data_IF_131925009085
#
_entry.id   IF_131925009085
#
_cell.length_a   1.000
_cell.length_b   1.000
_cell.length_c   1.000
_cell.angle_alpha   90.00
_cell.angle_beta   90.00
_cell.angle_gamma   90.00
#
_symmetry.space_group_name_H-M   'P 1'
#
loop_
_entity.id
_entity.type
_entity.pdbx_description
1 polymer ?
#
# COMPACT_ATOMS: atom_id res chain seq x y z
N UNK A 1 -1.17 0.05 15.07
CA UNK A 1 -0.32 -0.70 14.51
C UNK A 1 -0.45 -1.54 12.49
N UNK A 2 -1.42 -2.42 12.78
CA UNK A 2 -2.56 -2.52 11.16
C UNK A 2 -3.44 -1.93 11.49
N UNK A 3 -4.01 -1.51 10.42
CA UNK A 3 -5.68 -1.38 10.27
C UNK A 3 -6.71 -1.67 10.49
N UNK A 4 -6.13 -3.12 9.93
CA UNK A 4 -7.17 -4.31 11.11
C UNK A 4 -7.75 -4.37 12.35
N UNK A 5 -7.89 -4.09 13.14
CA UNK A 5 -8.11 -4.54 14.62
C UNK A 5 -7.72 -5.92 15.19
N UNK A 6 -8.25 -6.73 14.63
CA UNK A 6 -8.30 -8.43 15.01
C UNK A 6 -6.65 -8.39 15.00
N UNK A 7 -5.85 -8.08 13.81
CA UNK A 7 -4.61 -8.14 13.66
C UNK A 7 -3.81 -7.16 14.28
N UNK A 8 -3.67 -6.31 14.06
CA UNK A 8 -2.48 -5.15 15.27
C UNK A 8 -2.79 -5.41 16.41
N UNK A 9 -3.59 -6.09 17.19
CA UNK A 9 -3.97 -6.45 18.86
C UNK A 9 -3.07 -7.37 18.67
N UNK A 10 -3.25 -8.70 17.88
CA UNK A 10 -2.12 -9.74 17.78
C UNK A 10 -0.63 -9.40 17.90
N UNK A 11 -0.28 -8.10 16.89
CA UNK A 11 1.25 -7.47 16.58
C UNK A 11 1.20 -7.00 17.85
N UNK A 12 1.16 -6.12 18.30
CA UNK A 12 0.83 -5.84 19.68
C UNK A 12 1.55 -6.41 20.51
N UNK A 13 0.85 -7.71 20.98
CA UNK A 13 1.43 -8.76 21.88
C UNK A 13 2.55 -9.36 21.64
N UNK A 14 2.96 -9.44 20.40
CA UNK A 14 3.68 -9.96 20.01
C UNK A 14 5.13 -9.05 19.95
N UNK A 15 5.15 -7.72 19.67
CA UNK A 15 5.75 -6.84 19.96
C UNK A 15 6.30 -6.31 21.37
N UNK A 16 5.03 -6.60 22.33
CA UNK A 16 5.35 -6.43 24.06
C UNK A 16 6.47 -7.69 24.53
N UNK A 17 6.12 -9.21 23.92
CA UNK A 17 6.27 -9.93 24.28
C UNK A 17 8.26 -10.00 24.07
N UNK A 18 8.44 -9.27 22.50
CA UNK A 18 9.83 -9.51 22.13
C UNK A 18 10.52 -8.41 22.62
N UNK A 19 9.92 -7.37 23.70
CA UNK A 19 10.85 -6.04 24.02
C UNK A 19 10.60 -5.03 22.60
N UNK A 20 10.19 -5.04 21.87
CA UNK A 20 10.40 -4.49 20.21
C UNK A 20 9.40 -3.15 20.36
N UNK A 21 10.03 -1.91 21.10
CA UNK A 21 9.99 -0.31 21.17
C UNK A 21 9.45 0.01 19.53
N UNK A 22 8.29 0.63 19.71
CA UNK A 22 7.45 0.69 18.60
C UNK A 22 6.44 2.53 18.92
N UNK A 23 7.68 3.40 18.17
CA UNK A 23 7.36 4.55 18.14
C UNK A 23 6.20 4.77 17.05
N UNK A 24 4.99 5.21 17.05
CA UNK A 24 3.99 5.92 16.28
C UNK A 24 4.32 7.17 15.80
N UNK A 25 4.07 7.36 14.79
CA UNK A 25 4.03 9.43 14.42
C UNK A 25 5.21 9.43 13.58
N UNK A 26 6.17 8.64 13.77
CA UNK A 26 7.59 9.51 13.31
C UNK A 26 7.69 8.47 11.72
N UNK A 27 8.26 9.99 10.78
CA UNK A 27 8.94 10.01 9.76
C UNK A 27 9.97 10.11 9.23
N UNK A 28 10.65 9.17 8.80
CA UNK A 28 12.33 8.95 8.26
C UNK A 28 12.35 10.03 7.39
N UNK A 29 13.23 11.18 7.48
CA UNK A 29 13.63 12.41 6.79
C UNK A 29 15.33 12.83 6.16
N UNK A 30 16.00 11.84 7.47
CA UNK A 30 17.50 12.29 6.69
C UNK A 30 18.07 10.82 7.20
N UNK A 31 19.02 10.36 6.87
CA UNK A 31 19.94 9.17 7.05
C UNK A 31 21.29 10.11 6.98
N UNK A 32 22.11 9.46 7.91
CA UNK A 32 23.54 9.64 8.34
C UNK A 32 24.45 8.27 8.13
N UNK A 33 25.01 7.91 7.57
CA UNK A 33 26.19 6.67 7.14
C UNK A 33 27.05 7.11 7.99
N UNK A 34 27.80 8.57 7.79
CA UNK A 34 29.19 8.44 8.23
C UNK A 34 29.22 8.53 9.97
N UNK A 35 27.96 9.05 10.46
CA UNK A 35 27.76 8.56 11.85
C UNK A 35 26.70 7.91 12.71
N UNK A 36 26.30 7.13 12.02
CA UNK A 36 25.29 6.32 12.33
C UNK A 36 23.78 6.42 12.92
N UNK A 37 23.22 7.76 12.05
CA UNK A 37 22.27 8.21 12.75
C UNK A 37 21.52 8.54 11.53
N UNK A 38 19.47 8.51 12.23
CA UNK A 38 18.77 8.50 11.51
C UNK A 38 17.49 9.33 12.70
N UNK A 39 17.15 10.23 11.23
CA UNK A 39 16.47 11.68 11.81
C UNK A 39 15.13 11.49 11.05
N UNK A 40 14.04 11.24 12.12
CA UNK A 40 12.66 11.33 12.18
C UNK A 40 11.58 12.76 12.68
N UNK A 41 10.83 12.91 11.52
CA UNK A 41 9.97 13.95 11.74
C UNK A 41 8.78 13.52 12.81
N UNK A 42 8.64 13.94 13.81
CA UNK A 42 7.56 13.86 15.13
C UNK A 42 6.10 14.46 14.28
N UNK A 43 5.15 13.47 14.06
CA UNK A 43 4.01 13.97 12.99
C UNK A 43 3.12 14.52 14.46
N UNK A 44 3.03 14.53 15.14
CA UNK A 44 2.00 14.69 16.70
C UNK A 44 2.79 16.00 16.95
N UNK A 45 3.77 16.42 16.83
CA UNK A 45 3.89 17.60 17.07
C UNK A 45 3.71 19.42 16.31
N UNK A 46 3.39 19.98 16.53
CA UNK A 46 2.61 20.86 15.47
C UNK A 46 3.78 21.93 15.30
N UNK A 47 5.21 22.04 16.09
CA UNK A 47 6.35 22.61 15.88
C UNK A 47 7.38 21.86 15.13
N UNK A 48 7.11 20.97 14.02
CA UNK A 48 7.86 20.28 13.24
C UNK A 48 9.35 19.12 13.85
N UNK A 49 8.92 19.07 15.47
CA UNK A 49 10.08 18.55 16.11
C UNK A 49 10.74 17.55 15.54
N UNK A 50 11.96 17.21 15.47
CA UNK A 50 12.96 16.29 15.11
C UNK A 50 13.09 15.45 16.29
N UNK A 51 13.35 13.69 15.66
CA UNK A 51 14.25 12.84 16.84
C UNK A 51 15.04 12.39 15.95
N UNK A 52 16.41 12.28 16.76
CA UNK A 52 18.02 11.96 16.03
C UNK A 52 18.22 9.99 16.70
N UNK A 53 18.11 9.05 16.35
CA UNK A 53 18.50 7.61 16.56
C UNK A 53 19.01 7.33 16.23
N UNK A 54 20.28 6.31 16.76
CA UNK A 54 21.83 6.03 16.35
C UNK A 54 21.12 4.43 16.07
N UNK A 55 21.88 4.02 14.80
CA UNK A 55 21.61 2.93 14.31
C UNK A 55 22.88 2.09 14.05
N UNK A 56 23.15 0.56 14.59
CA UNK A 56 23.67 -0.53 13.59
C UNK A 56 23.03 -0.75 12.57
N UNK A 57 22.33 -0.86 12.86
CA UNK A 57 21.42 -1.57 11.29
C UNK A 57 20.37 -1.15 11.45
N UNK A 58 19.92 -0.22 10.42
CA UNK A 58 18.43 0.19 9.72
C UNK A 58 17.69 -0.26 8.19
N UNK A 59 16.92 -0.44 7.92
CA UNK A 59 15.47 -1.03 7.46
C UNK A 59 15.06 -0.32 7.20
N UNK A 60 15.05 0.41 6.03
CA UNK A 60 14.60 1.91 5.50
C UNK A 60 12.53 1.47 4.63
N UNK A 61 12.05 1.53 5.12
CA UNK A 61 10.55 1.58 3.97
C UNK A 61 10.65 3.09 3.18
N UNK A 62 10.84 3.30 1.51
CA UNK A 62 11.18 4.28 1.28
C UNK A 62 9.99 4.90 0.88
N UNK A 63 9.78 6.23 1.00
CA UNK A 63 8.61 7.28 0.57
C UNK A 63 7.95 6.80 -0.82
N UNK A 64 6.80 5.99 -1.02
CA UNK A 64 5.95 5.85 -2.22
C UNK A 64 4.89 6.14 -2.89
N UNK A 65 4.94 6.90 -4.20
CA UNK A 65 4.20 7.45 -5.02
C UNK A 65 3.94 6.35 -6.14
N UNK A 66 2.73 7.19 -7.24
CA UNK A 66 2.33 6.61 -8.25
C UNK A 66 3.70 6.87 -9.08
N UNK A 67 3.52 6.04 -10.36
CA UNK A 67 4.26 6.24 -11.34
C UNK A 67 4.40 7.69 -12.39
N UNK A 68 5.81 8.55 -12.76
CA UNK A 68 5.33 9.73 -12.52
C UNK A 68 4.37 9.61 -14.44
N UNK A 69 4.39 8.68 -15.09
CA UNK A 69 3.79 9.13 -16.15
C UNK A 69 2.07 8.61 -15.94
N UNK A 70 1.62 8.14 -15.19
CA UNK A 70 0.63 8.16 -14.56
C UNK A 70 -0.02 9.66 -13.89
N UNK A 71 0.62 10.06 -12.93
CA UNK A 71 0.55 11.13 -11.39
C UNK A 71 0.61 12.14 -12.53
N UNK A 72 1.41 12.37 -13.87
CA UNK A 72 1.35 13.81 -14.29
C UNK A 72 0.43 13.40 -15.54
N UNK A 73 -0.48 12.56 -15.58
CA UNK A 73 -1.01 12.35 -16.59
C UNK A 73 -2.84 13.07 -16.28
N UNK A 74 -3.70 13.05 -17.53
CA UNK A 74 -4.78 13.31 -17.42
C UNK A 74 -5.75 12.37 -16.77
N UNK A 75 -5.53 11.11 -16.17
CA UNK A 75 -5.80 10.11 -16.26
C UNK A 75 -5.70 9.58 -14.64
N UNK A 76 -5.07 10.92 -13.98
CA UNK A 76 -4.76 10.73 -12.43
C UNK A 76 -5.99 11.08 -11.49
N UNK A 77 -6.40 10.76 -10.06
CA UNK A 77 -6.80 11.58 -9.40
C UNK A 77 -6.08 12.90 -8.81
N UNK A 78 -6.27 13.28 -7.77
CA UNK A 78 -6.17 14.52 -7.23
C UNK A 78 -4.61 14.11 -6.56
N UNK A 79 -4.40 13.06 -6.01
CA UNK A 79 -3.56 11.61 -5.15
C UNK A 79 -2.58 11.55 -6.24
N UNK A 80 -2.66 11.51 -7.50
CA UNK A 80 -1.78 10.99 -8.75
C UNK A 80 -1.39 9.65 -9.06
N UNK A 81 -2.73 9.10 -8.23
CA UNK A 81 -3.44 7.37 -8.69
C UNK A 81 -3.84 7.77 -9.76
N UNK A 82 -3.80 6.29 -10.69
CA UNK A 82 -4.35 6.34 -11.65
C UNK A 82 -6.55 6.33 -11.27
N UNK A 83 -7.38 6.90 -11.77
CA UNK A 83 -8.44 7.08 -11.05
C UNK A 83 -9.75 6.28 -12.04
N UNK A 84 -10.17 5.13 -11.00
CA UNK A 84 -10.50 4.08 -11.60
C UNK A 84 -12.00 3.86 -10.71
N UNK A 85 -13.08 3.51 -11.44
CA UNK A 85 -14.02 2.95 -10.58
C UNK A 85 -13.50 1.61 -9.69
N UNK A 86 -14.12 1.86 -8.76
CA UNK A 86 -13.94 0.67 -7.22
C UNK A 86 -13.62 -0.75 -7.47
N UNK A 87 -15.40 -0.88 -8.27
CA UNK A 87 -16.08 -2.22 -8.77
C UNK A 87 -15.82 -2.52 -9.48
N UNK A 88 -16.02 -1.65 -10.60
CA UNK A 88 -15.40 -2.52 -12.12
C UNK A 88 -13.82 -1.95 -12.66
N UNK A 89 -13.12 -1.53 -11.98
CA UNK A 89 -11.95 -1.25 -12.35
C UNK A 89 -11.65 -0.52 -13.73
N UNK A 90 -12.62 0.50 -14.19
CA UNK A 90 -13.12 1.12 -15.54
C UNK A 90 -12.53 2.49 -15.05
N UNK A 91 -11.44 3.90 -15.78
CA UNK A 91 -11.54 4.60 -15.07
C UNK A 91 -12.98 5.77 -15.44
N UNK A 92 -12.85 7.00 -14.08
CA UNK A 92 -14.07 6.96 -14.14
C UNK A 92 -14.53 8.37 -15.05
N UNK A 93 -13.98 8.46 -15.88
CA UNK A 93 -14.01 9.51 -17.02
C UNK A 93 -13.52 9.19 -18.49
N UNK A 94 -12.97 7.98 -19.00
CA UNK A 94 -12.60 7.31 -20.33
C UNK A 94 -13.31 5.68 -19.76
N UNK A 95 -14.32 5.75 -21.17
CA UNK A 95 -14.74 4.69 -21.01
C UNK A 95 -13.90 3.18 -21.42
N UNK A 96 -13.11 3.42 -22.18
CA UNK A 96 -11.42 2.38 -23.09
C UNK A 96 -10.65 2.42 -22.18
N UNK A 97 -10.64 3.07 -21.04
CA UNK A 97 -9.18 2.37 -19.67
C UNK A 97 -9.61 2.11 -18.74
N UNK A 98 -8.76 1.32 -18.01
CA UNK A 98 -8.57 0.67 -17.27
C UNK A 98 -7.97 0.12 -16.44
N UNK A 99 -7.57 -0.05 -15.42
CA UNK A 99 -6.47 0.29 -14.33
C UNK A 99 -6.99 -1.23 -12.97
N UNK A 100 -5.10 -1.15 -13.13
CA UNK A 100 -5.06 -2.38 -11.80
C UNK A 100 -4.23 -2.00 -10.70
N UNK A 101 -3.71 -2.85 -9.60
CA UNK A 101 -2.80 -2.49 -9.01
C UNK A 101 -2.59 -1.17 -8.61
N UNK A 102 -1.10 -1.53 -7.74
CA UNK A 102 -0.22 -0.44 -7.24
C UNK A 102 -0.95 1.21 -7.70
N UNK A 103 -0.76 1.27 -8.90
CA UNK A 103 -1.00 2.69 -9.49
C UNK A 103 -2.42 2.97 -9.82
N UNK A 104 -3.23 2.05 -9.27
CA UNK A 104 -5.12 2.81 -8.79
C UNK A 104 -5.39 3.60 -7.61
N UNK A 105 -6.32 4.30 -7.73
CA UNK A 105 -7.01 4.77 -6.08
C UNK A 105 -7.65 3.78 -5.66
N UNK A 106 -8.11 2.31 -6.09
CA UNK A 106 -8.90 1.42 -5.57
C UNK A 106 -8.32 1.62 -3.87
N UNK A 107 -9.88 2.06 -2.64
CA UNK A 107 -9.28 2.25 -1.71
C UNK A 107 -9.17 0.74 -0.57
N UNK A 108 -7.94 -0.08 -1.30
CA UNK A 108 -7.59 -1.35 -0.59
C UNK A 108 -6.12 -1.64 -0.25
N UNK A 109 -5.72 -2.28 0.62
CA UNK A 109 -3.93 -2.57 0.52
C UNK A 109 -3.62 -3.32 -0.57
N UNK A 110 -2.84 -2.23 -1.22
CA UNK A 110 -1.49 -2.22 -2.43
C UNK A 110 -0.99 -3.70 -2.09
N UNK A 111 -1.60 -5.02 -3.01
CA UNK A 111 -1.04 -6.12 -2.70
C UNK A 111 -0.98 -6.54 -3.63
N UNK A 112 0.44 -7.76 -4.05
CA UNK A 112 0.01 -8.87 -5.36
C UNK A 112 -1.45 -9.74 -5.05
N UNK A 113 -1.98 -9.79 -3.87
CA UNK A 113 -3.12 -10.70 -3.72
C UNK A 113 -4.32 -9.29 -4.15
N UNK A 114 -4.52 -8.34 -3.69
CA UNK A 114 -5.37 -7.65 -4.20
C UNK A 114 -5.07 -7.44 -5.93
N UNK A 115 -4.33 -7.38 -6.30
CA UNK A 115 -3.82 -7.53 -8.36
C UNK A 115 -4.28 -8.80 -8.59
N UNK A 116 -4.22 -9.75 -7.81
CA UNK A 116 -5.09 -11.03 -8.32
C UNK A 116 -6.33 -10.65 -8.73
N UNK A 117 -6.81 -10.36 -7.69
CA UNK A 117 -8.55 -10.64 -7.04
C UNK A 117 -8.97 -9.14 -8.03
N UNK A 118 -8.36 -8.17 -8.37
CA UNK A 118 -8.69 -7.34 -9.43
C UNK A 118 -8.69 -7.82 -10.96
N UNK A 119 -7.31 -8.53 -11.17
CA UNK A 119 -7.14 -9.16 -12.57
C UNK A 119 -8.71 -10.10 -12.83
N UNK A 120 -9.28 -10.63 -12.22
CA UNK A 120 -10.27 -11.86 -12.49
C UNK A 120 -11.76 -10.82 -13.05
N UNK A 121 -11.61 -9.78 -12.17
CA UNK A 121 -12.73 -8.72 -12.08
C UNK A 121 -12.59 -7.95 -13.45
N UNK A 122 -11.64 -7.27 -14.10
CA UNK A 122 -10.97 -6.84 -14.99
C UNK A 122 -11.31 -7.48 -16.33
N UNK A 123 -10.86 -9.38 -16.18
CA UNK A 123 -10.26 -9.66 -17.37
C UNK A 123 -12.18 -9.78 -17.99
N UNK A 124 -13.15 -9.73 -17.61
CA UNK A 124 -14.42 -10.39 -17.12
C UNK A 124 -15.00 -8.60 -17.71
N UNK A 125 -15.00 -7.72 -17.15
CA UNK A 125 -15.56 -6.11 -17.41
C UNK A 125 -15.11 -5.81 -18.79
N UNK A 126 -13.94 -5.93 -18.81
CA UNK A 126 -12.95 -6.19 -19.91
C UNK A 126 -13.68 -6.62 -21.81
N UNK A 127 -13.85 -7.41 -21.20
CA UNK A 127 -14.32 -8.58 -22.17
C UNK A 127 -15.54 -8.55 -22.74
N UNK A 128 -16.82 -7.97 -21.76
CA UNK A 128 -18.20 -7.14 -21.50
C UNK A 128 -17.61 -5.87 -23.09
N UNK A 129 -16.72 -5.13 -22.05
CA UNK A 129 -16.46 -3.92 -22.76
C UNK A 129 -16.39 -3.99 -24.81
N UNK A 130 -15.08 -5.17 -24.72
CA UNK A 130 -15.24 -5.53 -25.96
C UNK A 130 -16.32 -5.72 -26.77
N UNK A 131 -17.11 -6.44 -26.44
CA UNK A 131 -18.58 -7.10 -26.84
C UNK A 131 -19.47 -6.07 -26.90
N UNK A 132 -19.14 -5.14 -26.96
CA UNK A 132 -20.20 -3.80 -26.79
C UNK A 132 -20.60 -3.09 -25.48
N UNK A 133 -20.41 -4.36 -24.88
CA UNK A 133 -21.81 -3.98 -23.34
C UNK A 133 -20.78 -3.71 -22.68
N UNK A 134 -22.18 -2.30 -22.08
CA UNK A 134 -21.19 -1.50 -20.64
C UNK A 134 -22.26 -1.56 -19.51
N UNK A 135 -22.72 -2.94 -19.53
CA UNK A 135 -23.03 -4.09 -17.91
C UNK A 135 -21.95 -4.51 -17.59
N UNK A 136 -21.54 -4.09 -16.71
CA UNK A 136 -20.39 -4.75 -15.98
C UNK A 136 -20.90 -5.32 -14.66
N UNK A 137 -21.19 -6.56 -15.03
CA UNK A 137 -21.91 -7.60 -14.00
C UNK A 137 -20.68 -7.83 -12.95
N UNK A 138 -19.19 -8.05 -13.06
CA UNK A 138 -18.01 -8.36 -11.97
C UNK A 138 -17.98 -7.26 -11.55
N UNK A 139 -18.05 -7.11 -10.06
CA UNK A 139 -17.37 -6.33 -9.16
C UNK A 139 -16.98 -6.69 -8.12
N UNK A 140 -15.80 -5.78 -8.06
CA UNK A 140 -14.46 -6.17 -7.33
C UNK A 140 -14.72 -5.60 -5.48
N UNK A 141 -14.53 -6.97 -4.73
CA UNK A 141 -15.57 -6.27 -3.50
C UNK A 141 -14.17 -5.78 -2.51
N UNK A 142 -12.54 -5.09 -3.06
CA UNK A 142 -11.68 -5.11 -2.18
C UNK A 142 -11.03 -6.17 -1.45
N UNK A 143 -11.22 -7.09 -1.80
CA UNK A 143 -10.09 -8.47 -1.19
C UNK A 143 -8.98 -8.02 -1.39
N UNK A 144 -7.80 -8.13 0.01
CA UNK A 144 -6.76 -7.67 -0.09
C UNK A 144 -5.90 -9.16 0.69
N UNK A 145 -4.62 -9.35 0.91
CA UNK A 145 -4.50 -10.06 1.53
C UNK A 145 -2.83 -9.35 1.85
N UNK A 146 -2.44 -9.76 3.00
CA UNK A 146 -0.81 -9.47 3.68
C UNK A 146 -0.07 -10.99 4.71
N UNK A 147 0.23 -11.84 3.96
CA UNK A 147 0.53 -13.13 4.79
C UNK A 147 2.32 -11.66 5.83
N UNK A 148 1.41 -11.96 7.39
CA UNK A 148 2.49 -11.47 7.96
C UNK A 148 3.43 -12.31 8.64
N UNK A 149 4.39 -12.09 8.08
CA UNK A 149 5.76 -13.03 8.87
C UNK A 149 5.85 -12.44 10.20
N UNK A 150 5.83 -13.53 11.31
CA UNK A 150 6.01 -13.41 12.53
C UNK A 150 7.20 -14.20 13.29
N UNK A 151 7.64 -15.12 12.29
CA UNK A 151 8.55 -15.88 13.17
C UNK A 151 9.53 -16.56 11.51
N UNK A 152 10.83 -17.33 11.79
CA UNK A 152 11.24 -18.07 11.04
C UNK A 152 10.33 -19.49 10.89
N UNK A 153 9.46 -19.66 11.17
CA UNK A 153 8.90 -20.97 11.61
C UNK A 153 7.12 -21.20 11.06
N UNK A 154 6.83 -20.01 11.12
CA UNK A 154 5.04 -20.09 11.35
C UNK A 154 4.30 -19.34 9.83
N UNK A 155 4.89 -19.45 8.78
CA UNK A 155 4.85 -18.18 7.71
C UNK A 155 5.63 -18.91 6.29
N UNK A 156 5.96 -19.80 5.98
CA UNK A 156 6.70 -20.43 5.00
C UNK A 156 6.54 -19.69 3.76
N UNK A 157 6.81 -18.02 3.23
CA UNK A 157 7.38 -18.14 1.56
C UNK A 157 8.66 -18.12 1.32
N UNK A 158 9.50 -19.05 1.28
CA UNK A 158 10.70 -19.36 1.06
C UNK A 158 10.32 -19.05 -0.84
N UNK A 159 10.99 -17.58 -0.75
CA UNK A 159 11.69 -17.10 -2.09
C UNK A 159 13.28 -17.00 -2.09
N UNK A 160 13.89 -17.75 -2.79
CA UNK A 160 15.05 -17.96 -3.03
C UNK A 160 15.65 -17.10 -3.69
#
# INVERSE_FOLDING_TARGET
MFVVKHYSEKLYVIAKDRGIHVNFKHSLIEVRPETGEAIFKKLDSESGETATFKYDFLHVTPPMSAPDVISKSVLSDAAGFLNVNKETLQHVKYDNIFGVGDCTNIPTSKTAAAAAGQCDVLSKNLMAKMKGSNDFKSKYNGYTSCPLMNSGGEGRCRIF
#
